data_IF_203287000018
#
_entry.id   IF_203287000018
#
_cell.length_a   1.000
_cell.length_b   1.000
_cell.length_c   1.000
_cell.angle_alpha   90.00
_cell.angle_beta   90.00
_cell.angle_gamma   90.00
#
_symmetry.space_group_name_H-M   'P 1'
#
loop_
_entity.id
_entity.type
_entity.pdbx_description
1 polymer ?
#
# COMPACT_ATOMS: atom_id res chain seq x y z
N UNK A 1 -12.84 19.67 -19.65
CA UNK A 1 -11.66 19.57 -18.88
C UNK A 1 -10.92 18.23 -18.74
N UNK A 2 -9.58 18.02 -19.67
CA UNK A 2 -8.96 16.71 -19.87
C UNK A 2 -8.74 16.47 -18.15
N UNK A 3 -8.82 15.30 -17.73
CA UNK A 3 -8.18 14.71 -16.62
C UNK A 3 -6.36 15.20 -16.30
N UNK A 4 -5.64 15.24 -17.75
CA UNK A 4 -4.51 15.92 -17.67
C UNK A 4 -4.46 17.45 -17.14
N UNK A 5 -5.54 18.17 -17.57
CA UNK A 5 -5.86 19.70 -17.67
C UNK A 5 -6.15 19.47 -15.84
N UNK A 6 -6.70 18.94 -15.34
CA UNK A 6 -7.46 18.85 -13.90
C UNK A 6 -5.90 18.80 -13.20
N UNK A 7 -4.91 17.55 -13.79
CA UNK A 7 -3.77 17.46 -12.77
C UNK A 7 -2.74 18.43 -13.22
N UNK A 8 -2.84 19.30 -14.09
CA UNK A 8 -2.37 20.42 -14.24
C UNK A 8 -2.61 21.58 -13.41
N UNK A 9 -3.76 22.13 -13.27
CA UNK A 9 -4.46 23.20 -12.23
C UNK A 9 -3.97 22.83 -10.99
N UNK A 10 -4.48 21.61 -10.67
CA UNK A 10 -3.81 20.80 -9.13
C UNK A 10 -2.02 21.28 -9.21
N UNK A 11 -1.50 20.69 -10.03
CA UNK A 11 0.21 21.05 -10.24
C UNK A 11 0.16 22.71 -9.73
N UNK A 12 -0.45 23.71 -10.46
CA UNK A 12 -0.36 25.06 -9.84
C UNK A 12 -1.09 25.57 -8.90
N UNK A 13 -1.74 24.75 -7.69
CA UNK A 13 -2.11 25.25 -6.43
C UNK A 13 -1.17 25.46 -5.34
N UNK A 14 -0.90 26.60 -5.07
CA UNK A 14 -0.26 26.98 -3.78
C UNK A 14 0.44 25.87 -3.23
N UNK A 15 -0.53 24.90 -1.93
CA UNK A 15 0.36 23.47 -1.54
C UNK A 15 1.26 23.01 -2.26
N UNK A 16 0.80 22.50 -3.71
CA UNK A 16 1.68 21.72 -4.39
C UNK A 16 2.49 22.61 -5.01
N UNK A 17 2.38 23.99 -5.24
CA UNK A 17 3.78 24.34 -6.10
C UNK A 17 4.40 24.49 -4.40
N UNK A 18 4.41 24.77 -3.67
CA UNK A 18 5.23 24.70 -2.40
C UNK A 18 6.29 23.58 -2.20
N UNK A 19 6.00 22.85 -2.08
CA UNK A 19 5.95 21.17 -2.35
C UNK A 19 7.06 20.86 -3.24
N UNK A 20 6.98 20.98 -4.60
CA UNK A 20 7.75 21.39 -5.52
C UNK A 20 8.65 22.11 -5.45
N UNK A 21 8.65 23.32 -4.77
CA UNK A 21 9.87 23.87 -4.47
C UNK A 21 10.66 23.52 -3.37
N UNK A 22 10.11 22.83 -2.49
CA UNK A 22 11.24 22.36 -1.20
C UNK A 22 12.27 22.11 -1.39
N UNK A 23 12.86 22.02 -0.48
CA UNK A 23 14.61 21.14 -0.78
C UNK A 23 14.42 19.88 -1.17
N UNK A 24 14.98 19.45 -1.67
CA UNK A 24 15.46 17.85 -2.35
C UNK A 24 15.21 16.75 -1.21
N UNK A 25 15.52 17.45 -0.11
CA UNK A 25 15.98 16.53 1.79
C UNK A 25 14.51 16.01 1.83
N UNK A 26 13.58 16.94 1.89
CA UNK A 26 12.27 16.95 1.61
C UNK A 26 11.21 15.77 0.92
N UNK A 27 11.84 15.81 -0.18
CA UNK A 27 11.41 14.54 -1.07
C UNK A 27 11.73 13.31 -0.52
N UNK A 28 13.26 13.13 -0.60
CA UNK A 28 14.06 12.07 0.01
C UNK A 28 13.48 11.78 1.41
N UNK A 29 13.31 12.21 2.28
CA UNK A 29 12.46 11.94 3.62
C UNK A 29 11.20 10.97 3.34
N UNK A 30 10.41 11.93 2.40
CA UNK A 30 9.40 11.14 2.23
C UNK A 30 9.13 10.09 1.89
N UNK A 31 10.18 9.60 0.71
CA UNK A 31 10.38 8.48 0.21
C UNK A 31 11.14 7.42 1.05
N UNK A 32 11.79 7.59 1.83
CA UNK A 32 11.92 7.43 3.11
C UNK A 32 11.02 6.29 4.68
N UNK A 33 10.30 7.64 4.41
CA UNK A 33 9.07 7.76 5.15
C UNK A 33 7.90 6.70 4.65
N UNK A 34 7.77 6.42 3.23
CA UNK A 34 7.23 6.05 2.65
C UNK A 34 7.23 4.56 2.51
N UNK A 35 8.47 3.92 2.32
CA UNK A 35 9.25 2.87 2.11
C UNK A 35 9.17 2.08 3.71
N UNK A 36 9.34 2.79 4.98
CA UNK A 36 9.27 2.32 5.90
C UNK A 36 7.46 1.90 6.54
N UNK A 37 6.77 2.88 5.93
CA UNK A 37 5.25 2.63 5.97
C UNK A 37 4.86 1.15 5.23
N UNK A 38 5.70 0.96 3.99
CA UNK A 38 5.49 -0.13 3.13
C UNK A 38 5.99 -1.59 4.06
N UNK A 39 6.85 -0.90 4.49
CA UNK A 39 7.74 -2.33 5.25
C UNK A 39 6.93 -3.38 6.47
N UNK A 40 6.24 -2.19 7.21
CA UNK A 40 6.18 -2.04 8.31
C UNK A 40 4.57 -2.75 7.71
N UNK A 41 3.90 -2.14 6.45
CA UNK A 41 2.63 -2.70 6.15
C UNK A 41 2.98 -4.43 5.73
N UNK A 42 3.86 -4.81 5.57
CA UNK A 42 3.82 -6.09 4.48
C UNK A 42 4.48 -7.07 5.54
N UNK A 43 4.90 -6.60 6.66
CA UNK A 43 5.49 -7.43 7.48
C UNK A 43 3.76 -8.08 8.20
N UNK A 44 3.25 -7.25 8.64
CA UNK A 44 1.80 -7.57 8.84
C UNK A 44 0.99 -8.33 8.23
N UNK A 45 1.25 -8.15 7.33
CA UNK A 45 0.22 -8.80 5.96
C UNK A 45 0.99 -10.45 5.36
N UNK A 46 2.56 -10.07 5.58
CA UNK A 46 3.10 -11.63 5.56
C UNK A 46 2.93 -12.14 6.86
N UNK A 47 3.29 -11.72 8.04
CA UNK A 47 2.83 -12.49 9.11
C UNK A 47 1.36 -13.38 8.94
N UNK A 48 0.42 -12.13 8.98
CA UNK A 48 -0.72 -12.79 8.64
C UNK A 48 -1.63 -14.26 7.79
N UNK A 49 -0.60 -13.99 6.71
CA UNK A 49 -0.59 -14.87 5.52
C UNK A 49 0.29 -15.81 5.52
N UNK A 50 1.01 -15.82 5.93
CA UNK A 50 2.07 -17.07 6.30
C UNK A 50 1.29 -17.87 7.36
N UNK A 51 0.57 -16.80 8.46
CA UNK A 51 -0.15 -17.98 9.57
C UNK A 51 -1.66 -18.39 9.43
N UNK A 52 -2.21 -17.56 8.30
CA UNK A 52 -3.22 -18.91 7.32
C UNK A 52 -2.82 -20.13 6.66
N UNK A 53 -1.65 -19.78 6.05
CA UNK A 53 -0.89 -20.89 5.26
C UNK A 53 -0.65 -21.99 6.56
N UNK A 54 -0.52 -21.64 7.68
CA UNK A 54 -0.22 -22.85 8.85
C UNK A 54 1.50 -22.61 8.55
N UNK A 55 1.75 -21.53 8.40
CA UNK A 55 3.46 -22.26 7.82
C UNK A 55 3.64 -21.24 9.58
N UNK A 56 3.41 -20.38 9.95
CA UNK A 56 4.11 -19.66 11.19
C UNK A 56 3.13 -19.56 12.32
N UNK A 57 3.19 -19.44 13.61
CA UNK A 57 2.27 -19.32 14.96
C UNK A 57 1.08 -20.40 14.77
N UNK A 58 0.87 -21.49 14.10
CA UNK A 58 0.03 -22.32 13.85
C UNK A 58 -1.17 -22.98 15.08
N UNK A 59 -0.21 -22.30 16.38
CA UNK A 59 -1.12 -22.77 17.25
C UNK A 59 -1.88 -21.64 17.96
N UNK A 60 -1.45 -20.66 17.34
CA UNK A 60 -2.34 -19.08 17.51
C UNK A 60 -3.68 -19.07 16.75
N UNK A 61 -4.77 -18.66 17.14
CA UNK A 61 -6.02 -18.38 16.33
C UNK A 61 -5.32 -17.33 15.17
N UNK A 62 -5.90 -17.17 13.51
CA UNK A 62 -5.41 -15.93 13.00
C UNK A 62 -5.79 -14.60 13.45
N UNK A 63 -7.11 -14.77 14.31
CA UNK A 63 -7.17 -13.32 14.63
C UNK A 63 -6.68 -12.76 15.59
N UNK A 64 -5.80 -13.62 16.57
CA UNK A 64 -5.47 -13.07 17.53
C UNK A 64 -3.71 -12.76 16.83
N UNK A 65 -3.41 -13.08 15.59
CA UNK A 65 -1.98 -12.59 15.00
C UNK A 65 -2.78 -11.60 14.17
N UNK A 66 -3.84 -11.26 13.64
CA UNK A 66 -4.03 -10.32 13.29
C UNK A 66 -4.23 -8.99 14.13
N UNK A 67 -4.79 -9.29 14.82
CA UNK A 67 -5.16 -8.30 15.86
C UNK A 67 -3.58 -7.56 16.40
N UNK A 68 -2.74 -8.55 16.77
CA UNK A 68 -0.81 -8.11 17.14
C UNK A 68 -0.37 -7.14 16.15
N UNK A 69 -0.66 -7.73 14.72
CA UNK A 69 -0.06 -7.23 13.69
C UNK A 69 -0.79 -6.06 12.97
N UNK A 70 -1.90 -5.69 13.97
CA UNK A 70 -2.78 -4.04 13.20
C UNK A 70 -2.10 -3.09 13.17
N UNK A 71 -1.44 -2.94 14.30
CA UNK A 71 -0.87 -1.30 14.29
C UNK A 71 0.41 -1.18 13.50
N UNK A 72 0.92 -2.27 12.72
CA UNK A 72 1.91 -2.07 11.80
C UNK A 72 1.10 -2.25 10.28
N UNK A 73 0.23 -2.94 10.30
CA UNK A 73 -0.76 -3.11 8.88
C UNK A 73 -1.37 -1.57 8.73
N UNK A 74 -2.13 -1.11 10.01
CA UNK A 74 -2.93 0.13 9.92
C UNK A 74 -1.87 1.39 9.75
N UNK A 75 -1.29 1.73 10.62
CA UNK A 75 0.11 2.28 11.23
C UNK A 75 0.67 2.73 9.37
N UNK A 76 1.62 1.51 8.67
CA UNK A 76 2.11 1.26 7.85
C UNK A 76 0.70 2.15 6.90
N UNK A 77 -0.25 1.13 6.78
CA UNK A 77 -1.28 1.71 5.61
C UNK A 77 -0.41 3.54 5.13
N UNK A 78 -1.45 4.11 6.67
CA UNK A 78 -1.57 5.46 6.47
C UNK A 78 -0.32 6.06 6.41
N UNK A 79 0.96 5.66 7.01
CA UNK A 79 1.80 6.46 6.54
C UNK A 79 2.27 5.94 4.82
N UNK A 80 2.10 4.84 4.36
CA UNK A 80 2.76 4.94 3.01
C UNK A 80 1.33 5.72 2.26
N UNK A 81 0.01 5.61 2.52
CA UNK A 81 -1.03 6.39 1.85
C UNK A 81 -1.00 8.11 2.22
N UNK A 82 -0.50 8.41 2.84
CA UNK A 82 -0.13 9.87 3.20
C UNK A 82 1.16 10.34 2.54
N UNK A 83 2.53 9.26 2.48
CA UNK A 83 3.53 10.37 1.80
C UNK A 83 3.27 9.72 0.45
N UNK A 84 3.07 8.35 -0.04
CA UNK A 84 2.62 8.51 -1.59
C UNK A 84 1.76 9.60 -1.97
N UNK A 85 0.84 10.09 -1.26
CA UNK A 85 0.14 10.91 -1.86
C UNK A 85 0.67 11.87 -2.07
N UNK A 86 1.94 12.28 -0.89
CA UNK A 86 2.58 13.77 -0.87
C UNK A 86 3.91 13.55 -2.47
N UNK A 87 4.45 12.15 -2.18
CA UNK A 87 5.48 12.26 -3.28
C UNK A 87 4.51 12.08 -4.56
N UNK A 88 3.04 11.59 -5.17
CA UNK A 88 2.53 11.88 -6.35
C UNK A 88 2.41 13.37 -6.42
N UNK A 89 2.08 14.15 -5.47
CA UNK A 89 2.15 15.78 -5.41
C UNK A 89 2.96 16.15 -6.03
N UNK A 90 4.29 16.16 -5.94
CA UNK A 90 5.41 16.57 -6.00
C UNK A 90 5.52 16.57 -7.61
N UNK A 91 4.78 16.00 -8.63
CA UNK A 91 5.05 16.01 -9.76
C UNK A 91 3.75 15.02 -10.22
N UNK A 92 2.66 15.53 -10.35
CA UNK A 92 0.94 14.99 -10.41
C UNK A 92 0.85 14.19 -12.61
N UNK A 93 1.28 15.41 -12.73
CA UNK A 93 0.90 15.06 -14.37
C UNK A 93 3.02 14.37 -14.65
N UNK A 94 3.65 14.40 -14.21
CA UNK A 94 4.54 13.51 -14.68
C UNK A 94 4.49 12.09 -14.05
N UNK A 95 4.39 11.84 -12.65
CA UNK A 95 3.37 10.24 -12.22
C UNK A 95 2.84 10.14 -12.80
N UNK A 96 1.73 10.95 -12.92
CA UNK A 96 0.15 10.24 -14.39
C UNK A 96 1.01 9.97 -15.71
N UNK A 97 1.41 10.24 -16.18
CA UNK A 97 2.20 10.36 -17.71
C UNK A 97 3.00 8.73 -17.51
N UNK A 98 3.15 8.22 -16.03
CA UNK A 98 4.69 7.03 -15.87
C UNK A 98 3.42 5.95 -16.26
N UNK A 99 4.12 5.12 -17.56
CA UNK A 99 3.29 3.86 -17.90
C UNK A 99 3.10 2.46 -16.41
N UNK A 100 4.20 2.80 -15.21
CA UNK A 100 3.73 2.09 -14.20
C UNK A 100 2.71 2.64 -13.07
N UNK A 101 2.16 3.80 -13.45
CA UNK A 101 1.72 4.24 -12.17
C UNK A 101 0.15 4.21 -12.22
N UNK A 102 -0.31 3.90 -13.49
CA UNK A 102 -1.61 3.31 -13.73
C UNK A 102 -1.88 2.12 -13.04
N UNK A 103 -1.03 0.74 -13.61
CA UNK A 103 -1.25 -0.54 -13.07
C UNK A 103 -1.09 -0.23 -11.27
N UNK A 104 -0.01 0.42 -10.72
CA UNK A 104 0.10 0.51 -9.34
C UNK A 104 -1.55 0.97 -8.47
N UNK A 105 -1.98 1.71 -9.11
CA UNK A 105 -3.19 2.36 -8.91
C UNK A 105 -4.29 1.05 -8.96
N UNK A 106 -4.47 1.07 -9.98
CA UNK A 106 -5.01 -0.36 -10.04
C UNK A 106 -4.96 -1.43 -8.66
N UNK A 107 -3.91 -2.47 -8.74
CA UNK A 107 -3.15 -2.92 -7.97
C UNK A 107 -3.45 -2.52 -6.22
N UNK A 108 -3.45 -1.27 -6.08
CA UNK A 108 -3.36 -0.64 -4.91
C UNK A 108 -5.10 -0.70 -4.40
N UNK A 109 -5.92 -0.25 -5.23
CA UNK A 109 -7.19 -0.48 -5.33
C UNK A 109 -7.65 -1.77 -4.80
N UNK A 110 -7.27 -2.49 -5.56
CA UNK A 110 -7.84 -4.18 -5.59
C UNK A 110 -7.17 -4.91 -3.90
N UNK A 111 -5.63 -4.44 -3.73
CA UNK A 111 -5.05 -4.98 -2.27
C UNK A 111 -5.97 -3.93 -1.13
N UNK A 112 -6.41 -3.22 -1.12
CA UNK A 112 -7.20 -2.11 -0.06
C UNK A 112 -8.61 -2.92 0.21
N UNK A 113 -9.26 -3.34 -0.47
CA UNK A 113 -10.37 -4.04 -1.19
C UNK A 113 -10.09 -5.45 -0.21
N UNK A 114 -9.05 -5.93 -0.73
CA UNK A 114 -9.12 -7.48 -0.43
C UNK A 114 -8.59 -8.01 0.73
N UNK A 115 -7.63 -6.43 1.22
CA UNK A 115 -7.12 -6.78 2.59
C UNK A 115 -8.53 -6.49 3.80
N UNK A 116 -9.11 -5.35 3.93
CA UNK A 116 -10.17 -4.82 4.28
C UNK A 116 -11.06 -5.72 4.64
N UNK A 117 -11.41 -6.61 3.57
CA UNK A 117 -12.20 -7.92 3.77
C UNK A 117 -11.83 -9.08 4.33
N UNK A 118 -10.48 -9.53 4.06
CA UNK A 118 -9.69 -10.57 4.68
C UNK A 118 -9.52 -10.41 6.21
N UNK A 119 -9.36 -9.05 6.40
CA UNK A 119 -9.24 -8.65 8.04
C UNK A 119 -10.41 -8.61 8.37
N UNK A 120 -11.45 -8.34 7.67
CA UNK A 120 -12.76 -8.36 8.87
C UNK A 120 -12.89 -9.43 8.74
N UNK A 121 -12.69 -10.75 7.91
CA UNK A 121 -13.23 -12.09 7.75
C UNK A 121 -12.55 -12.88 9.11
N UNK A 122 -11.22 -12.74 9.02
CA UNK A 122 -10.28 -12.93 9.98
C UNK A 122 -10.83 -12.63 11.76
N UNK A 123 -10.80 -11.84 11.32
CA UNK A 123 -10.65 -10.59 13.36
C UNK A 123 -12.76 -11.11 13.37
N UNK A 124 -13.52 -11.43 12.20
CA UNK A 124 -15.21 -11.53 13.12
C UNK A 124 -15.83 -12.59 12.62
N UNK A 125 -15.18 -13.28 12.26
CA UNK A 125 -16.03 -14.70 11.69
C UNK A 125 -15.09 -15.67 12.27
N UNK A 126 -15.53 -17.31 12.70
CA UNK A 126 -14.58 -18.21 12.80
C UNK A 126 -13.93 -18.58 11.55
N UNK A 127 -12.65 -19.48 12.14
CA UNK A 127 -11.48 -19.84 10.90
C UNK A 127 -11.90 -20.10 9.98
N UNK A 128 -11.41 -19.06 8.74
CA UNK A 128 -12.20 -19.60 7.49
C UNK A 128 -11.17 -20.68 7.03
N UNK A 129 -12.32 -21.58 6.20
CA UNK A 129 -11.48 -23.33 6.01
C UNK A 129 -10.61 -22.98 4.98
N UNK A 130 -9.59 -24.02 5.26
CA UNK A 130 -8.42 -23.99 4.37
C UNK A 130 -7.65 -23.70 3.15
N UNK A 131 -8.87 -23.97 2.30
CA UNK A 131 -8.87 -23.36 0.59
C UNK A 131 -8.80 -21.48 0.90
N UNK A 132 -9.82 -20.84 1.34
CA UNK A 132 -10.31 -19.87 1.37
C UNK A 132 -8.63 -19.00 2.00
N UNK A 133 -8.47 -19.65 3.53
CA UNK A 133 -7.20 -18.92 4.13
C UNK A 133 -6.01 -18.91 2.88
N UNK A 134 -5.85 -19.92 2.16
CA UNK A 134 -4.91 -20.20 1.13
C UNK A 134 -4.93 -19.41 0.27
N UNK A 135 -6.26 -19.53 -0.30
CA UNK A 135 -6.22 -18.58 -1.73
C UNK A 135 -6.31 -16.54 -1.17
N UNK A 136 -6.82 -16.36 -0.14
CA UNK A 136 -7.04 -14.86 0.47
C UNK A 136 -5.48 -14.53 0.59
N UNK A 137 -4.61 -15.45 1.51
CA UNK A 137 -3.41 -15.03 1.63
C UNK A 137 -2.43 -14.95 0.28
N UNK A 138 -2.71 -15.82 -0.85
CA UNK A 138 -1.91 -15.55 -1.79
C UNK A 138 -1.84 -14.84 -2.32
N UNK A 139 -3.39 -14.47 -2.62
CA UNK A 139 -3.84 -13.31 -3.22
C UNK A 139 -3.48 -11.87 -3.08
N UNK A 140 -3.32 -12.03 -1.42
CA UNK A 140 -3.11 -10.61 -0.85
C UNK A 140 -1.54 -10.62 -1.22
N UNK A 141 -1.00 -11.36 -0.61
CA UNK A 141 0.81 -10.99 -1.01
C UNK A 141 0.96 -10.60 -2.37
N UNK A 142 0.01 -11.20 -3.79
CA UNK A 142 0.23 -11.16 -4.75
C UNK A 142 0.47 -9.69 -5.30
N UNK A 143 -0.87 -8.81 -4.53
CA UNK A 143 -1.33 -7.69 -5.10
C UNK A 143 -0.51 -6.79 -3.77
N UNK A 144 0.03 -7.16 -2.82
CA UNK A 144 0.71 -6.23 -1.93
C UNK A 144 2.46 -5.91 -2.79
N UNK A 145 2.80 -6.89 -2.97
CA UNK A 145 4.47 -7.05 -3.99
C UNK A 145 4.03 -6.54 -5.00
N UNK A 146 2.87 -6.88 -5.77
CA UNK A 146 2.40 -5.87 -7.25
C UNK A 146 2.92 -4.26 -7.00
N UNK A 147 1.68 -3.73 -6.15
CA UNK A 147 1.28 -2.27 -5.18
C UNK A 147 3.24 -2.41 -5.46
N UNK A 148 4.07 -2.60 -4.77
CA UNK A 148 5.49 -2.81 -4.23
C UNK A 148 6.48 -2.39 -5.14
N UNK A 149 6.00 -3.82 -6.74
CA UNK A 149 6.70 -3.66 -7.57
C UNK A 149 6.69 -2.38 -8.57
N UNK A 150 5.41 -1.98 -9.24
CA UNK A 150 5.37 -0.86 -9.92
C UNK A 150 5.78 0.09 -8.91
N UNK A 151 5.69 0.61 -7.89
CA UNK A 151 6.40 1.29 -7.13
C UNK A 151 7.74 1.62 -7.65
N UNK A 152 8.39 0.59 -7.44
CA UNK A 152 9.81 0.50 -8.04
C UNK A 152 9.67 1.11 -9.59
N UNK A 153 9.18 0.34 -10.05
CA UNK A 153 9.27 0.76 -11.39
C UNK A 153 9.31 1.95 -11.93
N UNK A 154 8.03 2.86 -11.45
CA UNK A 154 8.22 4.60 -11.45
C UNK A 154 9.27 5.08 -11.39
N UNK A 155 10.53 4.47 -10.82
CA UNK A 155 11.88 5.11 -10.41
C UNK A 155 12.75 4.78 -11.96
N UNK A 156 12.26 3.52 -12.25
CA UNK A 156 13.19 3.23 -14.03
C UNK A 156 12.47 3.52 -15.04
N UNK A 157 11.32 3.34 -15.38
CA UNK A 157 10.12 3.72 -16.72
C UNK A 157 9.87 5.10 -16.72
#
# INVERSE_FOLDING_TARGET
MTFIEFLGALQGTWPVEQLRGANHLVIEITEVVHVLGLVGLLTAVLLLSLRLLGVVLPALPSATVARAASPLLWGGLAAAMVTGTLLFLSGPVRYYANAAFGPKMVLLALALVAQAVLYRRVVRAPEPGPAVARSGAALLLALWFGVGLCGRAIGYI
#
